data_IF_228844532186
#
_entry.id   IF_228844532186
#
_cell.length_a   1.000
_cell.length_b   1.000
_cell.length_c   1.000
_cell.angle_alpha   90.00
_cell.angle_beta   90.00
_cell.angle_gamma   90.00
#
_symmetry.space_group_name_H-M   'P 1'
#
loop_
_entity.id
_entity.type
_entity.pdbx_description
1 polymer ?
#
# COMPACT_ATOMS: atom_id res chain seq x y z
N UNK A 1 -10.67 35.13 10.07
CA UNK A 1 -10.84 34.05 9.63
C UNK A 1 -10.75 33.00 10.70
N UNK A 2 -11.38 31.59 10.88
CA UNK A 2 -11.06 30.56 11.39
C UNK A 2 -11.10 29.33 10.99
N UNK A 3 -10.80 28.52 10.03
CA UNK A 3 -10.56 26.92 10.24
C UNK A 3 -10.86 26.09 11.33
N UNK A 4 -11.94 25.55 10.60
CA UNK A 4 -11.63 24.40 11.77
C UNK A 4 -11.99 22.76 10.97
N UNK A 5 -11.41 21.75 11.27
CA UNK A 5 -10.48 21.70 12.94
C UNK A 5 -9.11 22.11 12.80
N UNK A 6 -8.49 22.52 13.73
CA UNK A 6 -7.40 23.29 13.48
C UNK A 6 -6.05 22.26 13.93
N UNK A 7 -6.35 20.92 13.80
CA UNK A 7 -5.46 20.34 13.87
C UNK A 7 -4.80 19.44 12.72
N UNK A 8 -3.58 19.52 12.73
CA UNK A 8 -2.64 19.66 10.89
C UNK A 8 -2.86 20.79 10.40
N UNK A 9 -3.20 21.93 10.94
CA UNK A 9 -2.78 23.68 10.22
C UNK A 9 -1.75 23.99 11.17
N UNK A 10 -0.92 25.26 10.53
CA UNK A 10 0.33 25.47 11.00
C UNK A 10 -0.40 27.03 11.81
N UNK A 11 -1.17 27.76 11.19
CA UNK A 11 -2.23 28.63 11.72
C UNK A 11 -4.16 28.77 10.94
N UNK A 12 -4.80 27.85 12.20
CA UNK A 12 -5.43 28.18 11.65
C UNK A 12 -6.44 29.47 11.62
N UNK A 13 -6.12 30.51 11.63
CA UNK A 13 -6.71 31.76 11.75
C UNK A 13 -5.83 32.88 10.47
N UNK A 14 -5.17 32.20 10.12
CA UNK A 14 -4.49 33.29 8.72
C UNK A 14 -5.31 32.83 7.63
N UNK A 15 -5.23 33.87 6.54
CA UNK A 15 -5.81 33.59 5.25
C UNK A 15 -5.65 32.32 3.86
N UNK A 16 -4.22 31.85 4.79
CA UNK A 16 -3.11 31.67 4.02
C UNK A 16 -2.44 30.71 4.95
N UNK A 17 -2.54 29.36 5.10
CA UNK A 17 -2.13 28.11 6.38
C UNK A 17 -1.20 26.90 5.45
N UNK A 18 -0.45 26.29 6.16
CA UNK A 18 0.07 25.01 5.82
C UNK A 18 -0.58 24.59 6.32
N UNK A 19 -0.95 23.51 5.61
CA UNK A 19 -1.63 22.02 5.87
C UNK A 19 -1.38 20.74 5.95
N UNK A 20 -0.84 19.75 7.38
CA UNK A 20 -0.50 18.53 7.12
C UNK A 20 -1.69 17.60 8.21
N UNK A 21 -2.63 17.35 7.31
CA UNK A 21 -3.24 16.43 8.47
C UNK A 21 -2.92 14.97 8.42
N UNK A 22 -3.04 13.92 9.81
CA UNK A 22 -2.34 12.51 9.61
C UNK A 22 -3.82 12.03 8.44
N UNK A 23 -4.60 12.57 8.35
CA UNK A 23 -5.76 11.72 7.49
C UNK A 23 -6.41 12.92 7.07
N UNK A 24 -6.70 11.76 5.88
CA UNK A 24 -8.29 12.61 5.14
C UNK A 24 -8.92 13.45 5.97
N UNK A 25 -8.91 15.12 6.09
CA UNK A 25 -9.48 15.91 6.98
C UNK A 25 -10.18 17.13 5.49
N UNK A 26 -11.37 17.24 5.57
CA UNK A 26 -12.34 18.45 5.40
C UNK A 26 -12.04 19.60 6.35
N UNK A 27 -11.52 20.56 6.07
CA UNK A 27 -11.79 21.65 6.82
C UNK A 27 -12.93 22.96 6.01
N UNK A 28 -13.19 23.41 6.86
CA UNK A 28 -14.53 24.43 7.10
C UNK A 28 -13.60 25.90 7.46
N UNK A 29 -13.32 26.83 6.68
CA UNK A 29 -13.12 28.02 6.36
C UNK A 29 -14.15 29.13 6.78
N UNK A 30 -14.25 29.50 8.06
CA UNK A 30 -15.43 31.18 8.44
C UNK A 30 -14.58 32.09 8.50
N UNK A 31 -15.19 33.05 7.39
CA UNK A 31 -15.00 34.36 7.94
C UNK A 31 -15.94 34.97 8.15
N UNK A 32 -16.11 35.96 9.24
CA UNK A 32 -17.05 36.99 9.66
C UNK A 32 -16.56 38.40 9.25
N UNK A 33 -16.86 39.24 8.81
CA UNK A 33 -17.10 40.64 8.50
C UNK A 33 -17.16 41.66 9.84
N UNK A 34 -16.74 42.77 10.24
CA UNK A 34 -17.23 43.98 11.15
C UNK A 34 -18.51 44.23 11.56
N UNK A 35 -20.01 43.78 10.07
CA UNK A 35 -20.90 43.59 10.02
C UNK A 35 -21.49 42.41 10.84
N UNK A 36 -20.80 41.68 11.11
CA UNK A 36 -21.30 40.26 11.49
C UNK A 36 -21.99 39.17 10.67
N UNK A 37 -21.99 39.41 9.24
CA UNK A 37 -22.12 38.76 7.80
C UNK A 37 -21.31 37.42 7.68
N UNK A 38 -21.47 36.42 8.17
CA UNK A 38 -20.47 34.95 8.05
C UNK A 38 -20.66 34.45 6.83
N UNK A 39 -19.52 33.85 6.11
CA UNK A 39 -19.43 33.39 4.92
C UNK A 39 -18.24 32.30 5.36
N UNK A 40 -18.82 30.89 4.46
CA UNK A 40 -17.58 29.45 4.85
C UNK A 40 -17.87 28.83 3.44
N UNK A 41 -16.59 28.11 3.59
CA UNK A 41 -16.12 27.65 2.59
C UNK A 41 -15.57 26.17 2.94
N UNK A 42 -15.61 24.82 2.46
CA UNK A 42 -15.10 23.34 2.89
C UNK A 42 -13.99 23.18 1.67
N UNK A 43 -12.61 22.68 2.27
CA UNK A 43 -11.63 22.08 1.59
C UNK A 43 -11.45 20.79 2.06
N UNK A 44 -11.09 19.77 1.50
CA UNK A 44 -10.70 18.17 1.79
C UNK A 44 -9.35 18.18 1.18
N UNK A 45 -8.69 17.91 2.20
CA UNK A 45 -7.08 17.25 2.04
C UNK A 45 -7.41 16.10 2.21
N UNK A 46 -6.97 14.99 1.20
CA UNK A 46 -7.36 13.58 0.64
C UNK A 46 -5.39 13.46 1.52
N UNK A 47 -5.11 12.35 2.11
CA UNK A 47 -4.01 12.29 3.10
C UNK A 47 -4.41 10.28 2.38
N UNK A 48 -3.21 9.76 1.40
CA UNK A 48 -3.60 8.78 1.15
C UNK A 48 -2.34 8.49 2.57
N UNK A 49 -3.40 6.64 2.86
CA UNK A 49 -2.46 6.53 3.66
C UNK A 49 -1.92 4.63 3.39
N UNK A 50 -0.67 4.45 3.79
CA UNK A 50 -0.19 3.06 3.35
C UNK A 50 -1.13 1.99 3.73
N UNK A 51 -1.69 1.47 3.84
CA UNK A 51 -2.82 0.69 4.05
C UNK A 51 -1.86 -0.60 4.19
N UNK A 52 -2.04 -1.71 4.76
CA UNK A 52 -1.08 -2.73 4.97
C UNK A 52 -1.78 -4.00 3.37
N UNK A 53 -0.30 -4.26 2.78
CA UNK A 53 -0.05 -5.31 2.07
C UNK A 53 -1.03 -6.38 2.08
N UNK A 54 -2.14 -6.94 1.40
CA UNK A 54 -3.26 -7.82 1.33
C UNK A 54 -2.32 -9.24 0.75
N UNK A 55 -2.09 -10.12 1.19
CA UNK A 55 -1.37 -10.78 0.57
C UNK A 55 -1.52 -12.25 1.30
N UNK A 56 -2.19 -13.62 0.22
CA UNK A 56 -2.85 -14.35 0.21
C UNK A 56 -1.70 -15.16 0.97
N UNK A 57 -2.72 -16.79 1.83
CA UNK A 57 -1.98 -17.40 2.58
C UNK A 57 -1.35 -18.63 1.73
N UNK A 58 -2.12 -19.20 1.02
CA UNK A 58 -1.89 -20.01 -0.35
C UNK A 58 -2.39 -19.78 -1.72
N UNK A 59 -1.80 -20.62 -2.26
CA UNK A 59 -2.30 -20.73 -3.96
C UNK A 59 -2.54 -22.12 -4.56
N UNK A 60 -2.55 -22.10 -5.60
CA UNK A 60 -2.76 -23.22 -6.55
C UNK A 60 -2.54 -23.62 -7.97
N UNK A 61 -1.34 -23.11 -8.49
CA UNK A 61 -1.19 -23.33 -9.41
C UNK A 61 -1.25 -25.09 -10.63
N UNK A 62 -3.05 -25.34 -10.73
CA UNK A 62 -3.39 -26.14 -11.11
C UNK A 62 -3.73 -25.57 -12.91
N UNK A 63 -4.24 -24.71 -13.12
CA UNK A 63 -4.46 -23.51 -14.58
C UNK A 63 -5.71 -23.95 -14.23
N UNK A 64 -6.99 -24.11 -13.58
CA UNK A 64 -7.91 -23.74 -13.13
C UNK A 64 -8.85 -22.33 -13.58
N UNK A 65 -8.27 -21.45 -13.35
CA UNK A 65 -8.38 -19.95 -13.30
C UNK A 65 -8.55 -19.21 -12.00
N UNK A 66 -8.36 -20.10 -10.75
CA UNK A 66 -8.58 -19.67 -9.62
C UNK A 66 -7.20 -19.52 -8.64
N UNK A 67 -6.53 -18.56 -8.00
CA UNK A 67 -5.25 -18.62 -7.37
C UNK A 67 -4.53 -19.48 -8.16
N UNK A 68 -4.01 -19.19 -9.29
CA UNK A 68 -3.21 -19.66 -10.34
C UNK A 68 -1.57 -19.34 -9.95
N UNK A 69 -1.58 -18.11 -9.45
CA UNK A 69 -0.53 -17.43 -9.07
C UNK A 69 -0.57 -16.67 -7.83
N UNK A 70 0.91 -16.67 -7.37
CA UNK A 70 1.16 -15.83 -6.04
C UNK A 70 1.32 -14.43 -5.98
N UNK A 71 0.68 -13.43 -5.41
CA UNK A 71 1.57 -11.88 -5.29
C UNK A 71 0.66 -11.42 -4.04
N UNK A 72 1.29 -9.85 -4.29
CA UNK A 72 -0.33 -9.44 -3.16
C UNK A 72 -1.32 -8.79 -3.86
N UNK A 73 -2.45 -8.30 -3.29
CA UNK A 73 -3.60 -8.29 -4.32
C UNK A 73 -4.11 -7.02 -4.20
N UNK A 74 -3.37 -6.13 -3.41
CA UNK A 74 -3.51 -4.68 -3.74
C UNK A 74 -2.62 -3.77 -4.34
N UNK A 75 -1.95 -4.02 -5.17
CA UNK A 75 -0.68 -3.52 -5.70
C UNK A 75 -1.04 -2.23 -6.16
N UNK A 76 -1.77 -1.16 -5.63
CA UNK A 76 -1.50 0.08 -6.07
C UNK A 76 -1.37 0.48 -4.46
N UNK A 77 -1.11 0.11 -3.54
CA UNK A 77 -0.70 0.19 -2.73
C UNK A 77 0.34 1.23 -2.51
N UNK A 78 0.90 0.21 -3.43
CA UNK A 78 3.00 0.94 -3.41
C UNK A 78 2.94 2.14 -4.73
N UNK A 79 3.62 2.85 -4.36
CA UNK A 79 4.08 3.84 -5.21
C UNK A 79 4.91 3.21 -5.96
N UNK A 80 5.92 2.25 -5.46
CA UNK A 80 7.00 2.00 -6.13
C UNK A 80 7.03 0.27 -5.35
N UNK A 81 7.64 -1.08 -6.23
CA UNK A 81 8.29 -2.05 -5.59
C UNK A 81 9.43 -2.11 -6.07
N UNK A 82 10.01 -1.85 -4.64
CA UNK A 82 11.34 -2.25 -4.60
C UNK A 82 12.22 -3.89 -5.11
N UNK A 83 11.52 -4.48 -4.39
CA UNK A 83 11.60 -6.34 -4.23
C UNK A 83 10.12 -6.86 -3.79
N UNK A 84 10.59 -7.99 -4.87
CA UNK A 84 9.52 -9.37 -4.25
C UNK A 84 10.07 -10.20 -4.35
N UNK A 85 10.79 -11.00 -3.17
CA UNK A 85 11.34 -12.26 -3.07
C UNK A 85 10.52 -13.60 -2.63
N UNK A 86 10.94 -14.03 -3.22
CA UNK A 86 10.68 -15.96 -2.48
C UNK A 86 11.49 -16.68 -2.43
N UNK A 87 11.41 -17.66 -1.34
CA UNK A 87 12.39 -18.16 -0.74
C UNK A 87 11.71 -19.55 -0.24
N UNK A 88 12.81 -20.98 -0.60
CA UNK A 88 11.96 -22.38 -0.46
C UNK A 88 12.41 -22.38 0.93
N UNK A 89 12.09 -23.10 1.43
CA UNK A 89 12.57 -23.57 3.25
C UNK A 89 13.90 -23.80 3.51
N UNK A 90 14.68 -23.75 2.60
CA UNK A 90 16.02 -23.72 3.01
C UNK A 90 16.80 -22.34 2.64
N UNK A 91 15.76 -21.29 2.22
CA UNK A 91 16.47 -19.83 2.16
C UNK A 91 17.12 -19.64 0.86
N UNK A 92 16.76 -20.87 -0.25
CA UNK A 92 17.38 -20.27 -1.88
C UNK A 92 15.89 -19.39 -2.51
N UNK A 93 16.71 -18.33 -3.28
CA UNK A 93 15.46 -17.60 -4.05
C UNK A 93 15.01 -18.66 -5.28
N UNK A 94 13.62 -18.49 -5.05
CA UNK A 94 13.38 -19.37 -6.10
C UNK A 94 12.29 -18.64 -6.69
N UNK A 95 12.46 -16.93 -6.80
CA UNK A 95 11.53 -16.07 -7.01
C UNK A 95 11.49 -14.38 -6.98
N UNK A 96 11.95 -13.95 -7.65
CA UNK A 96 12.54 -12.36 -7.48
C UNK A 96 11.45 -11.41 -8.61
N UNK A 97 11.36 -10.64 -8.39
CA UNK A 97 10.42 -9.19 -8.93
C UNK A 97 10.49 -8.10 -8.97
N UNK A 98 10.46 -7.34 -9.22
CA UNK A 98 10.72 -5.64 -9.01
C UNK A 98 9.10 -5.03 -10.01
N UNK A 99 8.67 -5.91 -10.91
CA UNK A 99 7.86 -5.14 -11.28
C UNK A 99 6.10 -6.08 -10.60
N UNK A 100 5.30 -4.63 -10.38
CA UNK A 100 4.02 -4.73 -9.55
C UNK A 100 3.16 -5.89 -10.38
N UNK A 101 3.10 -6.17 -11.26
CA UNK A 101 2.22 -7.06 -12.00
C UNK A 101 2.63 -8.31 -11.91
N UNK A 102 4.04 -8.40 -11.76
CA UNK A 102 4.52 -9.63 -11.96
C UNK A 102 4.00 -10.41 -10.71
N UNK A 103 3.90 -12.32 -10.77
CA UNK A 103 3.31 -13.43 -10.27
C UNK A 103 3.86 -14.18 -10.12
N UNK A 104 4.16 -14.86 -9.36
CA UNK A 104 5.11 -16.16 -8.98
C UNK A 104 4.00 -17.52 -9.13
N UNK A 105 4.12 -17.90 -10.48
CA UNK A 105 3.26 -19.27 -10.97
C UNK A 105 3.63 -20.67 -10.60
N UNK A 106 4.32 -20.73 -9.08
CA UNK A 106 4.85 -21.54 -8.83
C UNK A 106 6.07 -22.65 -9.55
N UNK A 107 6.99 -21.72 -10.23
CA UNK A 107 8.11 -22.31 -10.83
C UNK A 107 9.00 -21.80 -10.51
N UNK A 108 10.42 -22.20 -10.30
CA UNK A 108 11.56 -21.57 -10.02
C UNK A 108 12.02 -20.64 -11.33
N UNK A 109 12.66 -19.55 -11.12
CA UNK A 109 12.75 -18.59 -11.65
C UNK A 109 14.02 -18.80 -12.94
N UNK A 110 15.42 -19.97 -12.36
CA UNK A 110 16.64 -20.19 -13.24
C UNK A 110 16.23 -21.54 -13.98
N UNK A 111 15.38 -22.18 -13.63
CA UNK A 111 15.07 -23.20 -14.32
C UNK A 111 13.69 -23.95 -14.92
N UNK A 112 12.98 -22.76 -14.39
CA UNK A 112 11.85 -22.85 -14.94
C UNK A 112 10.72 -24.00 -14.47
N UNK A 113 11.45 -24.89 -13.72
CA UNK A 113 11.02 -25.96 -13.38
C UNK A 113 9.65 -25.81 -12.18
N UNK A 114 8.74 -26.72 -12.06
CA UNK A 114 7.54 -26.55 -10.67
C UNK A 114 8.35 -26.67 -9.79
N UNK A 115 8.21 -25.98 -8.89
CA UNK A 115 8.49 -25.87 -7.51
C UNK A 115 7.58 -27.14 -6.68
N UNK A 116 8.17 -27.58 -6.05
CA UNK A 116 7.67 -28.52 -4.69
C UNK A 116 6.54 -28.01 -3.92
N UNK A 117 4.98 -28.59 -3.85
CA UNK A 117 4.21 -28.02 -2.96
C UNK A 117 4.74 -28.40 -1.08
N UNK A 118 4.18 -26.96 -0.66
CA UNK A 118 4.89 -26.78 0.67
C UNK A 118 5.41 -25.20 0.76
N UNK A 119 5.46 -25.07 2.06
CA UNK A 119 5.60 -23.56 2.48
C UNK A 119 6.81 -22.49 1.99
N UNK A 120 6.77 -21.62 1.54
CA UNK A 120 7.54 -21.09 0.98
C UNK A 120 7.66 -19.60 1.70
N UNK A 121 8.67 -18.71 2.24
CA UNK A 121 9.20 -17.50 2.76
C UNK A 121 9.04 -16.65 1.73
N UNK A 122 8.02 -15.59 1.58
CA UNK A 122 8.41 -14.04 0.87
C UNK A 122 8.44 -12.67 1.59
N UNK A 123 9.44 -12.08 0.92
CA UNK A 123 9.76 -10.83 1.48
C UNK A 123 9.11 -9.75 0.63
N UNK A 124 8.60 -8.59 -0.03
CA UNK A 124 8.08 -7.90 -0.37
C UNK A 124 8.55 -6.48 0.45
N UNK A 125 9.49 -5.81 -0.57
CA UNK A 125 10.06 -4.43 -0.01
C UNK A 125 9.24 -2.80 -1.20
N UNK A 126 9.14 -1.76 -0.55
CA UNK A 126 8.28 -1.01 -1.73
C UNK A 126 8.38 0.56 -0.63
N UNK A 127 7.84 1.10 -1.39
CA UNK A 127 7.74 3.07 -1.11
C UNK A 127 6.17 3.34 -1.06
N UNK A 128 5.68 3.69 -0.41
CA UNK A 128 4.44 4.23 -0.04
C UNK A 128 4.59 5.30 0.92
N UNK A 129 3.74 6.44 0.13
CA UNK A 129 4.00 7.80 0.94
C UNK A 129 5.52 8.35 1.25
N UNK A 130 6.78 8.37 0.17
CA UNK A 130 8.17 8.00 0.51
C UNK A 130 8.85 6.88 1.34
N UNK A 131 7.71 6.60 2.32
CA UNK A 131 7.93 5.72 3.48
C UNK A 131 8.14 4.35 2.96
N UNK A 132 9.59 3.70 3.12
CA UNK A 132 9.73 2.43 3.26
C UNK A 132 8.63 1.60 3.49
N UNK A 133 8.17 0.43 3.22
CA UNK A 133 7.18 -0.38 3.11
C UNK A 133 8.08 -1.96 3.32
N UNK A 134 7.87 -2.60 4.00
CA UNK A 134 8.36 -4.41 4.39
C UNK A 134 7.27 -5.17 4.60
N UNK A 135 6.69 -5.85 3.94
CA UNK A 135 5.99 -6.93 4.19
C UNK A 135 6.48 -8.28 4.11
N UNK A 136 6.31 -9.22 5.10
CA UNK A 136 7.00 -10.64 5.23
C UNK A 136 6.06 -11.70 5.80
N UNK A 137 6.12 -12.74 5.54
CA UNK A 137 5.42 -13.71 5.67
C UNK A 137 5.91 -14.74 5.00
N UNK A 138 4.78 -16.45 5.11
CA UNK A 138 4.81 -17.25 4.40
C UNK A 138 3.77 -18.10 3.34
N UNK A 139 3.60 -18.65 2.39
CA UNK A 139 2.66 -18.85 1.31
C UNK A 139 2.71 -20.45 1.18
N UNK A 140 1.79 -20.92 0.94
CA UNK A 140 1.68 -22.79 1.09
C UNK A 140 1.09 -22.81 -0.68
N UNK A 141 2.03 -23.57 -1.43
CA UNK A 141 1.76 -23.71 -2.56
C UNK A 141 1.29 -24.99 -2.59
N UNK A 142 0.16 -25.67 -2.89
CA UNK A 142 -0.42 -26.78 -2.86
C UNK A 142 -1.01 -27.19 -4.45
N UNK A 143 -0.97 -28.01 -4.36
CA UNK A 143 -1.44 -29.32 -5.92
C UNK A 143 -2.29 -30.16 -6.04
#
# INVERSE_FOLDING_TARGET
>A
MIWNPKDGLADPTATQTQASPPTTTTYNAIVVNEFGCRSQANLTITVEQCDELVVPTAFSPNNDGYNDSFGYLNEGELDQLETFEIFDRWGNLVFKTDDRNDRWEGRHMEFNAPAEAGVYMYVIKGICNNNKVVKQGNVTLVR
#
